data_IF_687080363582
#
_entry.id   IF_687080363582
#
_cell.length_a   1.000
_cell.length_b   1.000
_cell.length_c   1.000
_cell.angle_alpha   90.00
_cell.angle_beta   90.00
_cell.angle_gamma   90.00
#
_symmetry.space_group_name_H-M   'P 1'
#
loop_
_entity.id
_entity.type
_entity.pdbx_description
1 polymer ?
#
# COMPACT_ATOMS: atom_id res chain seq x y z
N UNK A 1 -24.36 -10.88 0.22
CA UNK A 1 -24.47 -10.27 1.59
C UNK A 1 -23.47 -9.98 1.45
N UNK A 2 -23.24 -8.34 2.27
CA UNK A 2 -22.18 -7.95 2.22
C UNK A 2 -22.35 -7.59 4.27
N UNK A 3 -21.37 -7.44 4.52
CA UNK A 3 -20.96 -7.09 6.15
C UNK A 3 -19.91 -5.91 5.94
N UNK A 4 -20.59 -4.97 7.07
CA UNK A 4 -19.76 -3.77 6.99
C UNK A 4 -19.09 -3.99 8.45
N UNK A 5 -17.97 -3.53 8.55
CA UNK A 5 -17.13 -3.73 9.72
C UNK A 5 -18.12 -3.00 10.96
N UNK A 6 -18.60 -2.08 10.91
CA UNK A 6 -19.05 -0.73 11.85
C UNK A 6 -20.27 -1.94 12.45
N UNK A 7 -20.85 -2.32 12.06
CA UNK A 7 -21.66 -3.05 12.49
C UNK A 7 -21.52 -4.11 13.73
N UNK A 8 -20.07 -4.69 13.19
CA UNK A 8 -19.35 -5.59 14.33
C UNK A 8 -18.96 -4.81 15.47
N UNK A 9 -18.62 -3.42 15.50
CA UNK A 9 -17.58 -2.89 16.90
C UNK A 9 -18.53 -2.17 17.15
N UNK A 10 -18.51 -2.55 18.55
CA UNK A 10 -19.20 -1.21 19.91
C UNK A 10 -18.30 -0.30 20.20
N UNK A 11 -19.30 0.80 20.20
CA UNK A 11 -18.52 1.84 21.13
C UNK A 11 -17.59 1.55 22.35
N UNK A 12 -17.44 0.88 22.89
CA UNK A 12 -16.29 0.24 23.84
C UNK A 12 -15.14 -0.29 22.89
N UNK A 13 -14.97 -0.91 21.47
CA UNK A 13 -13.74 -1.02 20.74
C UNK A 13 -13.39 0.07 19.97
N UNK A 14 -14.25 0.69 19.93
CA UNK A 14 -13.70 2.13 19.72
C UNK A 14 -12.76 2.88 20.50
N UNK A 15 -13.40 3.38 21.77
CA UNK A 15 -13.10 3.71 22.89
C UNK A 15 -11.60 3.06 23.46
N UNK A 16 -11.35 1.73 23.23
CA UNK A 16 -10.51 1.00 23.41
C UNK A 16 -9.52 1.25 22.18
N UNK A 17 -9.67 0.93 21.12
CA UNK A 17 -8.42 1.24 19.98
C UNK A 17 -8.02 2.79 20.22
N UNK A 18 -8.83 3.72 20.14
CA UNK A 18 -8.46 5.28 20.64
C UNK A 18 -7.29 5.34 22.10
N UNK A 19 -7.27 4.34 22.99
CA UNK A 19 -6.49 4.34 23.99
C UNK A 19 -4.73 4.32 23.78
N UNK A 20 -5.14 3.67 22.40
CA UNK A 20 -3.58 3.87 22.01
C UNK A 20 -3.02 4.64 22.23
N UNK A 21 -3.20 5.86 21.96
CA UNK A 21 -2.35 7.72 22.35
C UNK A 21 -2.01 7.08 23.95
N UNK A 22 -2.57 6.26 24.74
CA UNK A 22 -2.38 6.30 25.91
C UNK A 22 -1.14 5.31 25.98
N UNK A 23 -1.18 4.15 25.45
CA UNK A 23 -0.59 2.88 25.25
C UNK A 23 1.01 3.05 24.80
N UNK A 24 0.83 4.28 23.69
CA UNK A 24 2.15 4.38 23.18
C UNK A 24 2.97 5.00 24.10
N UNK A 25 2.48 5.38 25.09
CA UNK A 25 3.34 6.27 26.02
C UNK A 25 4.22 5.47 27.19
N UNK A 26 3.62 3.85 26.82
CA UNK A 26 4.45 3.11 27.76
C UNK A 26 5.56 2.29 26.85
N UNK A 27 5.66 2.46 25.32
CA UNK A 27 6.79 1.50 24.18
C UNK A 27 7.98 2.12 24.68
N UNK A 28 9.20 1.46 25.86
CA UNK A 28 10.05 1.29 25.69
C UNK A 28 10.88 0.89 24.98
N UNK A 29 11.87 2.17 24.15
CA UNK A 29 12.59 1.73 23.25
C UNK A 29 13.30 1.15 23.74
N UNK A 30 13.81 0.12 23.52
CA UNK A 30 15.31 -0.82 23.24
C UNK A 30 16.69 -0.19 22.43
N UNK A 31 17.48 -0.61 22.25
CA UNK A 31 18.60 -0.04 21.23
C UNK A 31 18.00 -0.37 20.18
N UNK A 32 18.50 1.19 19.58
CA UNK A 32 17.53 1.43 18.23
C UNK A 32 19.12 2.13 17.48
N UNK A 33 20.11 0.92 17.01
CA UNK A 33 20.96 1.16 16.24
C UNK A 33 20.81 -0.01 14.62
N UNK A 34 21.02 1.02 13.58
CA UNK A 34 21.03 0.21 12.17
C UNK A 34 22.83 0.70 11.96
N UNK A 35 23.35 0.10 11.56
CA UNK A 35 24.37 0.09 10.97
C UNK A 35 25.77 1.27 12.15
N UNK A 36 25.52 0.75 13.26
CA UNK A 36 26.39 1.68 14.18
C UNK A 36 25.70 3.52 14.61
N UNK A 37 24.74 3.74 13.50
CA UNK A 37 24.05 4.86 13.89
C UNK A 37 23.01 4.82 14.88
N UNK A 38 22.84 5.53 15.83
CA UNK A 38 21.21 5.54 16.60
C UNK A 38 20.42 6.01 15.71
N UNK A 39 19.08 5.88 15.80
CA UNK A 39 18.17 5.93 15.15
C UNK A 39 16.57 6.23 16.31
N UNK A 40 17.31 6.32 17.85
CA UNK A 40 15.84 6.40 18.81
C UNK A 40 15.03 7.91 18.59
N UNK A 41 15.39 8.42 17.74
CA UNK A 41 15.19 9.77 17.72
C UNK A 41 14.01 9.72 16.11
N UNK A 42 14.52 9.35 15.51
CA UNK A 42 13.64 8.73 14.02
C UNK A 42 12.63 7.98 14.83
N UNK A 43 12.86 7.24 15.25
CA UNK A 43 11.79 6.20 15.83
C UNK A 43 10.37 6.60 17.03
N UNK A 44 11.38 7.81 17.76
CA UNK A 44 10.77 9.02 18.61
C UNK A 44 9.55 9.73 17.79
N UNK A 45 10.27 10.14 16.64
CA UNK A 45 9.23 10.96 16.01
C UNK A 45 7.95 10.12 15.03
N UNK A 46 8.62 8.79 14.73
CA UNK A 46 7.32 8.15 14.25
C UNK A 46 6.18 7.68 15.28
N UNK A 47 6.75 7.49 16.09
CA UNK A 47 5.35 7.06 17.57
C UNK A 47 5.01 8.06 18.13
N UNK A 48 5.43 9.08 18.33
CA UNK A 48 5.09 10.71 19.09
C UNK A 48 3.92 11.46 18.45
N UNK A 49 4.66 11.94 16.83
CA UNK A 49 4.39 12.89 16.04
C UNK A 49 3.75 12.70 14.81
N UNK A 50 3.86 11.09 14.69
CA UNK A 50 3.51 10.81 12.94
C UNK A 50 1.77 11.03 12.94
N UNK A 51 0.96 11.85 12.64
CA UNK A 51 -0.18 11.58 12.60
C UNK A 51 -0.89 10.38 11.71
N UNK A 52 -0.04 10.36 10.42
CA UNK A 52 -1.02 9.40 9.70
C UNK A 52 -0.64 8.31 9.94
N UNK A 53 0.38 7.90 11.08
CA UNK A 53 0.50 6.36 11.63
C UNK A 53 -0.46 6.43 12.52
N UNK A 54 -1.28 7.11 13.21
CA UNK A 54 -1.75 7.04 14.18
C UNK A 54 -3.68 6.52 13.59
N UNK A 55 -3.65 6.82 12.56
CA UNK A 55 -4.88 6.70 11.97
C UNK A 55 -5.24 5.14 11.34
N UNK A 56 -3.51 4.92 11.03
CA UNK A 56 -3.39 3.44 10.27
C UNK A 56 -3.32 2.68 11.60
N UNK A 57 -2.98 2.89 13.20
CA UNK A 57 -2.93 1.90 13.80
C UNK A 57 -4.06 1.82 14.90
N UNK A 58 -5.04 2.90 14.64
CA UNK A 58 -6.35 2.66 15.50
C UNK A 58 -7.25 1.72 14.43
N UNK A 59 -6.58 2.16 13.43
CA UNK A 59 -7.68 1.05 11.50
C UNK A 59 -7.49 -0.27 12.16
N UNK A 60 -5.88 -0.49 12.06
CA UNK A 60 -5.46 -2.10 12.50
C UNK A 60 -6.08 -2.45 13.63
N UNK A 61 -5.73 -1.87 15.09
CA UNK A 61 -6.49 -2.10 16.00
C UNK A 61 -8.06 -2.45 15.89
N UNK A 62 -8.78 -1.55 15.15
CA UNK A 62 -10.05 -2.31 15.06
C UNK A 62 -10.74 -3.39 14.37
N UNK A 63 -9.74 -3.57 12.81
CA UNK A 63 -9.61 -4.45 12.34
C UNK A 63 -9.24 -6.00 13.94
N UNK A 64 -8.73 -6.12 13.94
CA UNK A 64 -8.35 -6.97 15.39
C UNK A 64 -9.66 -7.22 16.02
N UNK A 65 -9.94 -6.26 17.01
CA UNK A 65 -11.92 -6.11 17.37
C UNK A 65 -12.78 -6.41 16.15
N UNK A 66 -12.91 -6.10 15.17
CA UNK A 66 -14.14 -6.49 14.11
C UNK A 66 -13.72 -8.37 13.94
N UNK A 67 -12.79 -8.86 13.70
CA UNK A 67 -12.44 -9.78 13.49
C UNK A 67 -12.84 -11.23 14.81
N UNK A 68 -12.39 -10.50 16.42
CA UNK A 68 -12.70 -10.95 17.49
C UNK A 68 -14.18 -10.70 17.29
N UNK A 69 -14.81 -9.74 17.30
CA UNK A 69 -16.41 -9.97 17.23
C UNK A 69 -17.41 -11.10 16.42
N UNK A 70 -16.89 -10.95 15.23
CA UNK A 70 -16.93 -11.90 13.97
C UNK A 70 -17.10 -13.42 14.79
N UNK A 71 -15.84 -13.40 15.19
CA UNK A 71 -15.35 -15.19 15.48
C UNK A 71 -16.51 -15.31 16.84
N UNK A 72 -16.84 -14.52 17.69
CA UNK A 72 -17.91 -14.48 18.86
C UNK A 72 -18.90 -14.96 18.73
N UNK A 73 -19.15 -14.30 17.47
CA UNK A 73 -20.81 -14.68 16.43
C UNK A 73 -20.85 -15.79 15.88
N UNK A 74 -19.74 -17.07 16.00
CA UNK A 74 -19.27 -17.70 15.25
C UNK A 74 -20.07 -17.36 13.71
N UNK A 75 -19.42 -16.45 13.08
CA UNK A 75 -19.59 -16.05 11.83
C UNK A 75 -18.38 -17.80 11.01
N UNK A 76 -19.35 -17.96 10.25
CA UNK A 76 -18.63 -18.92 9.37
C UNK A 76 -17.58 -18.47 8.72
N UNK A 77 -16.09 -18.14 8.68
CA UNK A 77 -15.24 -17.43 7.99
C UNK A 77 -14.79 -18.80 6.56
N UNK A 78 -14.16 -18.79 5.21
CA UNK A 78 -13.67 -19.87 5.12
C UNK A 78 -12.36 -19.80 4.63
N UNK A 79 -12.33 -18.53 3.81
CA UNK A 79 -11.06 -17.56 3.55
C UNK A 79 -10.72 -16.37 3.94
N UNK A 80 -9.81 -16.01 3.63
CA UNK A 80 -10.08 -14.40 4.26
C UNK A 80 -8.69 -13.99 3.08
N UNK A 81 -8.86 -12.76 1.92
CA UNK A 81 -7.90 -12.50 1.27
C UNK A 81 -8.08 -11.06 1.26
N UNK A 82 -7.07 -10.36 1.54
CA UNK A 82 -6.93 -8.74 1.40
C UNK A 82 -5.69 -8.41 0.32
N UNK A 83 -5.88 -7.63 -0.14
CA UNK A 83 -5.15 -6.37 -1.15
C UNK A 83 -3.76 -5.93 0.44
N UNK A 84 -2.78 -7.14 0.11
CA UNK A 84 -1.66 -6.71 0.60
C UNK A 84 -0.46 -5.67 0.47
N UNK A 85 -0.35 -4.53 1.21
CA UNK A 85 0.94 -3.92 0.54
C UNK A 85 1.70 -4.14 2.30
N UNK A 86 1.49 -4.38 3.34
CA UNK A 86 2.40 -4.66 4.24
C UNK A 86 2.19 -3.74 5.63
N UNK A 87 1.05 -2.81 5.02
CA UNK A 87 0.61 -1.85 5.91
C UNK A 87 0.62 -2.29 7.44
N UNK A 88 0.33 -0.72 8.15
CA UNK A 88 0.13 -1.19 9.71
C UNK A 88 -0.99 -1.62 10.23
N UNK A 89 -2.17 -1.21 8.64
CA UNK A 89 -4.10 -1.91 8.74
C UNK A 89 -3.69 -3.59 8.43
N UNK A 90 -2.90 -3.56 7.60
CA UNK A 90 -2.89 -5.11 7.02
C UNK A 90 -2.28 -6.04 7.95
N UNK A 91 -1.30 -5.61 8.84
CA UNK A 91 -1.08 -6.47 10.17
C UNK A 91 -1.74 -6.97 10.90
N UNK A 92 -3.00 -5.60 11.39
CA UNK A 92 -4.05 -5.75 12.70
C UNK A 92 -5.11 -6.94 11.51
N UNK A 93 -5.22 -6.85 10.25
CA UNK A 93 -6.09 -7.51 9.51
C UNK A 93 -5.43 -9.14 9.90
N UNK A 94 -4.10 -9.39 9.66
CA UNK A 94 -3.81 -10.56 9.74
C UNK A 94 -3.43 -10.96 11.01
N UNK A 95 -3.24 -10.15 12.16
CA UNK A 95 -3.31 -10.61 13.48
C UNK A 95 -4.29 -11.66 13.95
N UNK A 96 -5.01 -10.61 13.34
CA UNK A 96 -6.79 -10.94 13.86
C UNK A 96 -7.33 -12.28 13.45
N UNK A 97 -7.42 -12.53 11.88
CA UNK A 97 -7.53 -13.57 11.05
C UNK A 97 -6.42 -15.05 12.00
N UNK A 98 -4.97 -14.79 12.67
CA UNK A 98 -4.45 -15.62 12.88
C UNK A 98 -4.64 -16.21 14.37
N UNK A 99 -5.13 -15.16 15.10
CA UNK A 99 -5.41 -15.28 16.59
C UNK A 99 -7.06 -16.25 16.81
N UNK A 100 -7.77 -15.61 15.83
CA UNK A 100 -9.71 -15.45 16.25
C UNK A 100 -10.19 -16.73 15.80
N UNK A 101 -9.16 -17.03 14.08
CA UNK A 101 -9.80 -17.97 13.22
C UNK A 101 -8.56 -18.81 12.84
N UNK A 102 -7.74 -19.60 13.23
CA UNK A 102 -6.32 -20.31 13.31
C UNK A 102 -6.59 -21.17 12.40
N UNK A 103 -7.47 -21.40 11.33
CA UNK A 103 -7.83 -22.86 10.89
C UNK A 103 -7.87 -22.45 9.56
N UNK A 104 -8.65 -20.98 9.23
CA UNK A 104 -8.74 -21.01 7.97
C UNK A 104 -7.43 -20.38 7.20
N UNK A 105 -7.69 -20.28 5.71
CA UNK A 105 -6.71 -19.69 4.97
C UNK A 105 -6.61 -18.37 4.89
N UNK A 106 -5.18 -17.60 5.23
CA UNK A 106 -5.42 -16.37 4.95
C UNK A 106 -4.65 -15.52 3.22
N UNK A 107 -4.27 -15.13 2.57
CA UNK A 107 -4.49 -14.64 1.50
C UNK A 107 -4.04 -13.13 1.24
N UNK A 108 -3.02 -12.66 1.50
CA UNK A 108 -2.18 -11.50 1.20
C UNK A 108 -2.06 -11.57 -0.59
N UNK A 109 -3.11 -10.69 -1.13
CA UNK A 109 -3.02 -10.54 -2.63
C UNK A 109 -2.34 -9.61 -3.10
N UNK A 110 -0.69 -9.59 -3.37
CA UNK A 110 0.12 -8.26 -4.07
C UNK A 110 0.08 -8.09 -5.06
N UNK A 111 -0.71 -7.29 -5.10
CA UNK A 111 -1.35 -7.19 -7.04
C UNK A 111 -0.33 -5.84 -7.88
N UNK A 112 0.59 -4.85 -7.11
CA UNK A 112 1.04 -4.08 -7.66
C UNK A 112 2.94 -4.95 -7.69
N UNK A 113 3.47 -3.95 -8.90
CA UNK A 113 4.98 -4.24 -8.86
C UNK A 113 6.03 -3.68 -8.31
N UNK A 114 6.49 -4.18 -7.28
CA UNK A 114 7.19 -3.25 -6.58
C UNK A 114 8.80 -2.57 -7.20
N UNK A 115 9.26 -1.62 -6.94
CA UNK A 115 10.72 -0.69 -7.57
C UNK A 115 11.35 -1.02 -5.99
N UNK A 116 12.46 -1.28 -7.15
CA UNK A 116 13.36 -1.66 -6.03
C UNK A 116 14.20 -0.21 -5.38
N UNK A 117 14.08 0.30 -6.02
CA UNK A 117 14.06 2.08 -5.85
C UNK A 117 13.68 2.70 -4.84
N UNK A 118 12.37 2.51 -4.78
CA UNK A 118 11.34 2.68 -3.92
C UNK A 118 11.46 2.34 -2.51
N UNK A 119 12.21 3.38 -1.18
CA UNK A 119 12.34 3.06 -0.15
C UNK A 119 10.69 2.57 0.75
N UNK A 120 9.47 3.51 0.14
CA UNK A 120 8.55 2.99 0.85
C UNK A 120 8.04 1.68 0.68
N UNK A 121 8.78 1.16 -0.07
CA UNK A 121 8.43 -0.60 -0.51
C UNK A 121 8.13 -1.39 1.13
N UNK A 122 6.71 -1.55 1.34
CA UNK A 122 7.40 -2.40 2.61
C UNK A 122 7.19 -4.05 2.59
N UNK A 123 8.37 -4.74 2.79
CA UNK A 123 8.57 -5.78 2.38
C UNK A 123 8.09 -6.47 3.38
N UNK A 124 7.74 -8.16 3.62
CA UNK A 124 7.03 -8.44 4.96
C UNK A 124 8.66 -8.99 5.55
N UNK A 125 8.65 -8.77 6.97
CA UNK A 125 9.99 -9.55 8.00
C UNK A 125 9.77 -10.64 8.41
N UNK A 126 10.72 -11.88 8.64
CA UNK A 126 10.49 -12.79 9.53
C UNK A 126 9.94 -12.75 11.00
N UNK A 127 10.04 -11.39 11.59
CA UNK A 127 9.75 -10.94 12.72
C UNK A 127 8.20 -10.72 12.63
N UNK A 128 8.11 -10.63 11.80
CA UNK A 128 6.84 -9.98 11.65
C UNK A 128 5.90 -11.34 11.12
N UNK A 129 6.55 -12.37 10.88
CA UNK A 129 5.84 -13.91 10.55
C UNK A 129 6.08 -14.45 11.63
N UNK A 130 7.21 -14.43 12.59
CA UNK A 130 7.09 -14.89 14.37
C UNK A 130 5.83 -14.31 14.93
N UNK A 131 5.94 -12.81 14.68
CA UNK A 131 4.32 -12.15 15.47
C UNK A 131 3.38 -12.92 14.93
N UNK A 132 3.25 -13.15 14.05
CA UNK A 132 1.75 -13.82 12.99
C UNK A 132 1.29 -12.53 12.71
N UNK A 133 1.74 -11.72 12.18
CA UNK A 133 1.19 -9.86 11.12
C UNK A 133 1.11 -10.60 10.09
N UNK A 134 1.58 -10.88 9.30
CA UNK A 134 1.88 -11.90 8.30
C UNK A 134 0.07 -12.49 8.26
N UNK A 135 -0.19 -12.74 6.44
CA UNK A 135 -1.22 -13.77 5.85
C UNK A 135 0.05 -14.93 5.76
N UNK A 136 -1.29 -16.21 5.94
CA UNK A 136 -0.41 -17.58 5.74
C UNK A 136 0.09 -17.41 4.09
N UNK A 137 -0.02 -17.18 2.92
CA UNK A 137 0.47 -17.22 2.10
C UNK A 137 0.03 -16.00 1.49
N UNK A 138 1.07 -15.37 0.70
CA UNK A 138 1.64 -13.95 -0.20
C UNK A 138 1.61 -14.47 -1.70
N UNK A 139 0.27 -14.11 -2.18
CA UNK A 139 -0.08 -13.85 -3.60
C UNK A 139 0.84 -12.86 -4.60
N UNK A 140 1.29 -12.79 -5.85
CA UNK A 140 2.08 -12.42 -6.45
C UNK A 140 1.61 -12.44 -7.49
N UNK A 141 1.82 -11.18 -8.64
CA UNK A 141 1.53 -11.05 -10.02
C UNK A 141 1.82 -11.30 -10.97
N UNK A 142 3.74 -12.56 -10.23
CA UNK A 142 4.05 -12.65 -11.49
C UNK A 142 5.57 -13.80 -10.75
N UNK A 143 5.73 -14.62 -11.14
CA UNK A 143 6.62 -15.57 -10.74
C UNK A 143 7.82 -15.09 -10.08
N UNK A 144 8.46 -13.99 -11.16
CA UNK A 144 9.92 -13.05 -10.83
C UNK A 144 9.67 -12.16 -9.23
N UNK A 145 8.42 -12.24 -9.25
CA UNK A 145 8.14 -11.27 -7.79
C UNK A 145 8.00 -12.05 -6.02
N UNK A 146 8.70 -13.77 -6.85
CA UNK A 146 8.43 -14.50 -5.48
C UNK A 146 9.99 -14.09 -4.75
N UNK A 147 10.96 -13.86 -5.60
CA UNK A 147 12.21 -13.98 -5.09
C UNK A 147 12.14 -12.70 -3.99
N UNK A 148 11.56 -11.57 -4.48
CA UNK A 148 12.02 -10.27 -3.54
C UNK A 148 11.36 -10.52 -2.37
N UNK A 149 10.05 -11.46 -2.01
CA UNK A 149 9.60 -11.68 -1.06
C UNK A 149 10.56 -12.73 0.16
N UNK A 150 10.56 -13.36 -1.04
CA UNK A 150 11.71 -15.11 -0.32
C UNK A 150 12.99 -14.49 0.35
N UNK A 151 13.69 -13.61 -0.51
CA UNK A 151 14.84 -12.47 0.35
C UNK A 151 14.32 -12.10 1.85
N UNK A 152 13.29 -11.15 2.27
CA UNK A 152 13.12 -11.00 3.69
C UNK A 152 12.40 -12.14 4.23
N UNK A 153 11.36 -13.27 4.19
CA UNK A 153 10.52 -13.98 4.51
C UNK A 153 11.33 -15.44 4.46
N UNK A 154 11.76 -15.83 4.51
CA UNK A 154 11.74 -17.41 4.15
C UNK A 154 10.76 -18.50 4.52
N UNK A 155 10.16 -18.26 5.45
CA UNK A 155 9.59 -19.13 5.89
C UNK A 155 7.63 -19.19 5.27
N UNK A 156 7.28 -18.28 4.53
CA UNK A 156 6.24 -18.15 4.41
C UNK A 156 5.77 -18.41 2.78
N UNK A 157 4.76 -18.83 2.84
CA UNK A 157 3.99 -19.47 1.35
C UNK A 157 3.85 -18.68 0.84
N UNK A 158 4.87 -18.22 -0.72
CA UNK A 158 4.39 -17.56 -1.92
C UNK A 158 4.17 -18.30 -2.77
N UNK A 159 2.93 -17.70 -3.73
CA UNK A 159 2.73 -18.19 -5.06
C UNK A 159 1.90 -17.07 -5.89
N UNK A 160 1.96 -17.37 -6.93
CA UNK A 160 2.02 -16.75 -8.05
C UNK A 160 0.02 -16.62 -8.38
N UNK A 161 -0.70 -15.28 -8.58
CA UNK A 161 -2.17 -15.11 -8.58
C UNK A 161 -1.70 -14.13 -10.10
N UNK A 162 -3.25 -14.52 -10.35
CA UNK A 162 -3.55 -13.37 -11.83
C UNK A 162 -3.70 -11.86 -11.47
N UNK A 163 -2.80 -11.16 -12.41
CA UNK A 163 -2.87 -9.88 -12.35
C UNK A 163 -3.75 -9.24 -12.82
N UNK A 164 -5.22 -9.26 -11.87
CA UNK A 164 -6.36 -9.08 -11.98
C UNK A 164 -6.87 -7.13 -12.32
N UNK A 165 -5.94 -6.40 -11.99
CA UNK A 165 -5.83 -4.89 -11.92
C UNK A 165 -5.20 -4.93 -13.74
N UNK A 166 -4.34 -5.65 -14.54
CA UNK A 166 -4.00 -6.01 -15.84
C UNK A 166 -4.54 -6.52 -16.59
N UNK A 167 -5.86 -7.14 -15.93
CA UNK A 167 -6.79 -7.80 -16.85
C UNK A 167 -7.06 -7.37 -18.16
N UNK A 168 -7.34 -6.22 -18.42
CA UNK A 168 -8.18 -5.35 -19.44
C UNK A 168 -6.70 -5.21 -20.72
N UNK A 169 -5.46 -5.15 -20.32
CA UNK A 169 -4.43 -5.50 -21.49
C UNK A 169 -4.63 -6.67 -22.22
N UNK A 170 -5.13 -7.80 -21.48
CA UNK A 170 -5.06 -8.78 -22.49
C UNK A 170 -6.37 -8.86 -23.47
N UNK A 171 -7.14 -8.10 -23.67
CA UNK A 171 -7.89 -7.31 -24.67
C UNK A 171 -7.98 -6.62 -25.60
N UNK A 172 -6.96 -6.24 -25.23
CA UNK A 172 -6.65 -5.12 -26.73
C UNK A 172 -5.29 -5.38 -27.34
N UNK A 173 -5.66 -5.66 -28.93
CA UNK A 173 -4.46 -5.99 -29.69
C UNK A 173 -4.18 -5.08 -30.58
N UNK A 174 -3.01 -4.33 -30.00
CA UNK A 174 -2.12 -3.31 -30.01
C UNK A 174 -2.36 -3.48 -32.13
N UNK A 175 -2.51 -2.21 -32.41
CA UNK A 175 -2.44 -1.66 -33.44
C UNK A 175 -1.73 -0.62 -34.03
N UNK A 176 -0.36 -1.15 -34.42
CA UNK A 176 0.71 0.49 -34.78
C UNK A 176 0.08 1.02 -35.63
N UNK A 177 -0.15 2.44 -35.10
CA UNK A 177 -0.95 3.65 -35.74
C UNK A 177 -0.06 4.24 -35.89
N UNK A 178 0.89 4.18 -37.78
CA UNK A 178 1.64 5.44 -38.52
C UNK A 178 1.47 6.56 -38.37
N UNK A 179 0.74 7.40 -37.72
CA UNK A 179 0.20 8.76 -37.30
C UNK A 179 1.13 9.00 -36.51
N UNK A 180 1.23 10.37 -35.94
CA UNK A 180 2.43 10.85 -35.77
C UNK A 180 2.96 10.83 -34.46
N UNK A 181 4.25 11.02 -34.49
CA UNK A 181 4.53 9.85 -32.35
C UNK A 181 4.00 10.31 -31.38
N UNK A 182 3.14 9.39 -30.37
CA UNK A 182 2.92 10.35 -29.48
C UNK A 182 3.83 10.38 -28.31
N UNK A 183 3.64 11.24 -26.98
CA UNK A 183 4.03 10.62 -25.95
C UNK A 183 3.39 10.91 -24.67
N UNK A 184 3.30 9.51 -24.01
CA UNK A 184 2.13 9.80 -22.74
C UNK A 184 3.58 9.97 -21.93
N UNK A 185 2.55 11.07 -21.30
CA UNK A 185 3.25 11.68 -20.06
C UNK A 185 2.37 11.24 -18.69
N UNK A 186 2.72 10.35 -17.89
CA UNK A 186 1.67 10.00 -16.42
C UNK A 186 2.54 10.90 -15.60
N UNK A 187 1.77 11.84 -15.08
CA UNK A 187 1.94 12.53 -13.76
C UNK A 187 1.80 11.68 -12.03
N UNK A 188 2.63 11.65 -11.66
CA UNK A 188 2.32 11.36 -10.49
C UNK A 188 1.28 12.22 -9.16
N UNK A 189 1.34 11.31 -8.21
CA UNK A 189 0.45 11.71 -7.32
C UNK A 189 0.93 13.29 -6.37
N UNK A 190 2.31 13.46 -6.37
CA UNK A 190 2.78 14.58 -5.68
C UNK A 190 2.84 15.90 -6.95
N UNK A 191 2.40 16.85 -6.37
CA UNK A 191 2.37 18.30 -7.33
C UNK A 191 3.13 18.95 -7.48
N UNK A 192 4.14 19.06 -7.07
CA UNK A 192 5.83 19.52 -6.94
C UNK A 192 6.27 18.95 -8.65
N UNK A 193 6.03 17.22 -8.19
CA UNK A 193 6.53 15.92 -8.88
C UNK A 193 6.07 16.59 -10.45
N UNK A 194 4.80 17.03 -10.24
CA UNK A 194 4.20 16.51 -11.67
C UNK A 194 4.51 18.33 -12.04
N UNK A 195 4.39 19.23 -11.38
CA UNK A 195 5.14 20.49 -11.76
C UNK A 195 6.45 20.27 -13.01
N UNK A 196 7.11 20.26 -12.02
CA UNK A 196 8.51 19.52 -12.56
C UNK A 196 8.49 18.70 -13.76
N UNK A 197 7.89 17.66 -13.98
CA UNK A 197 7.80 16.73 -15.11
C UNK A 197 7.19 18.37 -16.21
N UNK A 198 6.42 18.62 -15.77
CA UNK A 198 5.20 19.53 -17.13
C UNK A 198 6.53 20.60 -17.67
N UNK A 199 6.94 21.16 -16.66
CA UNK A 199 8.20 21.98 -17.18
C UNK A 199 9.23 21.55 -18.19
N UNK A 200 9.40 20.19 -17.85
CA UNK A 200 10.69 19.44 -18.83
C UNK A 200 9.35 19.27 -20.29
N UNK A 201 8.40 19.31 -20.21
CA UNK A 201 7.48 18.63 -21.04
C UNK A 201 7.64 20.09 -22.37
N UNK A 202 6.91 20.98 -21.53
CA UNK A 202 7.37 22.46 -21.59
C UNK A 202 8.43 22.52 -23.05
N UNK A 203 9.36 22.59 -21.89
CA UNK A 203 10.88 23.40 -22.62
C UNK A 203 10.73 22.12 -23.97
N UNK A 204 10.71 20.93 -23.85
CA UNK A 204 10.91 20.20 -24.91
C UNK A 204 9.75 20.17 -26.20
N UNK A 205 8.57 20.76 -25.92
CA UNK A 205 7.32 21.13 -26.84
C UNK A 205 7.59 22.43 -27.37
N UNK A 206 8.65 23.56 -26.66
CA UNK A 206 8.75 24.84 -27.19
C UNK A 206 9.90 24.63 -28.24
N UNK A 207 10.43 24.04 -28.28
CA UNK A 207 11.91 23.58 -29.55
C UNK A 207 11.17 23.01 -30.74
N UNK A 208 11.24 24.06 -31.65
CA UNK A 208 10.89 23.88 -33.43
C UNK A 208 10.94 22.21 -33.27
N UNK A 209 12.35 21.26 -33.51
CA UNK A 209 12.28 20.47 -33.77
C UNK A 209 11.23 19.53 -33.37
N UNK A 210 10.77 19.39 -32.08
CA UNK A 210 9.67 18.62 -30.90
C UNK A 210 7.85 18.86 -31.60
N UNK A 211 8.06 19.68 -32.49
CA UNK A 211 6.26 20.10 -32.87
C UNK A 211 5.85 19.04 -33.77
N UNK A 212 6.42 18.03 -34.09
CA UNK A 212 6.04 17.01 -34.99
C UNK A 212 5.09 15.49 -33.83
N UNK A 213 5.78 15.89 -32.65
CA UNK A 213 5.11 14.92 -31.27
C UNK A 213 3.47 15.56 -31.08
N UNK A 214 2.84 14.29 -30.41
CA UNK A 214 1.74 15.20 -29.88
C UNK A 214 1.55 14.50 -28.19
N UNK A 215 1.80 15.39 -27.51
CA UNK A 215 1.47 14.90 -25.52
C UNK A 215 -0.03 14.38 -25.27
N UNK A 216 0.22 13.28 -25.09
CA UNK A 216 -1.15 12.93 -24.04
C UNK A 216 -0.96 12.98 -22.47
N UNK A 217 -1.46 14.21 -21.68
CA UNK A 217 -0.70 14.13 -20.30
C UNK A 217 -1.97 13.21 -19.48
N UNK A 218 -2.21 11.78 -18.60
CA UNK A 218 -2.25 11.56 -17.55
C UNK A 218 -2.20 12.37 -16.14
N UNK A 219 -3.04 12.91 -15.74
CA UNK A 219 -3.18 13.38 -14.15
C UNK A 219 -3.26 11.88 -13.22
N UNK A 220 -3.34 12.11 -12.04
CA UNK A 220 -2.69 11.08 -11.08
C UNK A 220 -4.04 11.34 -10.70
N UNK A 221 -5.41 9.72 -10.67
CA UNK A 221 -6.69 10.47 -9.88
C UNK A 221 -6.94 11.31 -8.75
N UNK A 222 -5.93 11.33 -7.60
CA UNK A 222 -6.27 12.27 -6.79
C UNK A 222 -6.06 13.79 -6.95
N UNK A 223 -5.32 14.27 -8.71
CA UNK A 223 -5.00 15.62 -8.96
C UNK A 223 -5.79 16.71 -9.28
N UNK A 224 -6.20 17.69 -8.60
CA UNK A 224 -7.23 18.53 -9.18
C UNK A 224 -6.33 18.83 -10.83
N UNK A 225 -7.93 18.31 -11.45
CA UNK A 225 -7.59 19.37 -13.06
C UNK A 225 -7.29 20.73 -13.22
N UNK A 226 -7.99 21.16 -12.43
CA UNK A 226 -8.45 22.50 -12.46
C UNK A 226 -6.61 23.28 -12.06
N UNK A 227 -5.77 22.64 -11.22
CA UNK A 227 -4.75 23.25 -10.96
C UNK A 227 -3.54 22.78 -12.04
N UNK A 228 -3.64 21.76 -12.08
CA UNK A 228 -2.53 21.48 -14.02
C UNK A 228 -2.93 22.32 -15.09
N UNK A 229 -4.63 22.60 -15.04
CA UNK A 229 -4.73 23.99 -16.22
C UNK A 229 -4.29 24.73 -16.20
N UNK A 230 -4.45 25.23 -14.51
CA UNK A 230 -4.08 26.62 -14.37
C UNK A 230 -2.61 27.09 -14.47
N UNK A 231 -1.76 26.03 -14.30
CA UNK A 231 -0.03 25.52 -14.20
C UNK A 231 -0.09 26.13 -15.75
N UNK A 232 -0.26 25.27 -16.54
CA UNK A 232 -0.05 25.12 -18.08
C UNK A 232 -0.58 26.40 -18.67
N UNK A 233 -1.50 27.09 -18.33
CA UNK A 233 -1.79 28.59 -18.92
C UNK A 233 -1.53 29.45 -18.39
N UNK A 234 -0.09 29.54 -17.76
CA UNK A 234 0.36 30.34 -16.46
C UNK A 234 2.03 30.68 -17.60
N UNK A 235 2.46 29.06 -17.92
CA UNK A 235 3.37 29.22 -18.75
C UNK A 235 3.28 29.31 -20.20
#
# INVERSE_FOLDING_TARGET
NYLFKEKFLSFFDVIDAFMFFKRKKNIILKENYVCDYDISDIIKYEINDNMISYAAAIESLLNIKFIKNISKLKVNVKLSIDWFENQINDRGWNYGFNKYYPKIETIGYRGLIPSNLLLSEMYPTEDENIQKLLPKKICVIGSSLISNIKKYVKNINVDVAPAFRFQHLWKYKYLPNNKKPIIFVALPINFDDSVHILNLVIDFYKSEKNKKYKFYLKLHPTTSYSEIIKFILHE
#
